data_IF_709039557797
#
_entry.id   IF_709039557797
#
_cell.length_a   1.000
_cell.length_b   1.000
_cell.length_c   1.000
_cell.angle_alpha   90.00
_cell.angle_beta   90.00
_cell.angle_gamma   90.00
#
_symmetry.space_group_name_H-M   'P 1'
#
loop_
_entity.id
_entity.type
_entity.pdbx_description
1 polymer ?
#
# COMPACT_ATOMS: atom_id res chain seq x y z
N UNK A 1 26.51 7.31 15.93
CA UNK A 1 27.23 6.30 15.96
C UNK A 1 27.28 5.34 16.93
N UNK A 2 26.42 3.89 16.45
CA UNK A 2 26.47 2.55 17.73
C UNK A 2 25.69 1.43 17.37
N UNK A 3 24.44 1.84 16.01
CA UNK A 3 23.21 0.42 15.69
C UNK A 3 24.19 -0.08 14.70
N UNK A 4 25.40 0.01 14.04
CA UNK A 4 26.30 -0.72 13.49
C UNK A 4 26.77 -2.24 13.80
N UNK A 5 27.11 -2.38 15.13
CA UNK A 5 28.11 -3.34 15.00
C UNK A 5 27.46 -4.64 15.76
N UNK A 6 25.87 -4.00 16.28
CA UNK A 6 25.25 -5.79 16.37
C UNK A 6 24.79 -6.43 15.30
N UNK A 7 24.54 -5.87 13.91
CA UNK A 7 24.36 -6.34 13.01
C UNK A 7 25.24 -7.12 12.10
N UNK A 8 27.08 -7.01 12.18
CA UNK A 8 27.51 -7.39 11.75
C UNK A 8 28.28 -8.96 12.72
N UNK A 9 27.61 -8.50 14.13
CA UNK A 9 27.70 -9.88 15.25
C UNK A 9 26.70 -11.14 14.26
N UNK A 10 26.36 -10.76 14.14
CA UNK A 10 25.14 -11.81 13.20
C UNK A 10 25.39 -12.64 12.14
N UNK A 11 26.10 -11.62 11.40
CA UNK A 11 26.78 -12.48 10.09
C UNK A 11 28.26 -13.27 9.82
N UNK A 12 28.81 -12.56 11.18
CA UNK A 12 30.15 -14.03 11.44
C UNK A 12 30.31 -14.46 12.96
N UNK A 13 29.10 -15.32 13.39
CA UNK A 13 29.06 -15.95 14.04
C UNK A 13 30.64 -16.21 14.93
N UNK A 14 31.15 -16.00 15.57
CA UNK A 14 32.42 -16.22 16.96
C UNK A 14 31.70 -16.99 17.76
N UNK A 15 32.16 -18.17 17.35
CA UNK A 15 31.73 -19.23 18.44
C UNK A 15 32.68 -18.86 20.01
N UNK A 16 31.66 -18.00 20.67
CA UNK A 16 32.20 -17.63 21.57
C UNK A 16 31.55 -18.41 22.51
N UNK A 17 32.15 -19.12 23.39
CA UNK A 17 31.87 -19.80 24.60
C UNK A 17 31.41 -19.42 26.08
N UNK A 18 30.24 -19.08 25.36
CA UNK A 18 29.34 -18.15 26.67
C UNK A 18 27.81 -18.87 26.37
N UNK A 19 27.24 -19.93 27.37
CA UNK A 19 26.37 -20.79 27.23
C UNK A 19 25.09 -19.64 27.49
N UNK A 20 24.21 -19.53 26.36
CA UNK A 20 22.90 -18.41 26.62
C UNK A 20 22.41 -17.38 25.21
N UNK A 21 23.55 -16.82 24.53
CA UNK A 21 23.43 -16.19 23.69
C UNK A 21 22.57 -16.52 22.42
N UNK A 22 21.03 -16.61 22.17
CA UNK A 22 20.05 -16.75 21.49
C UNK A 22 19.73 -15.70 20.55
N UNK A 23 20.91 -15.74 19.39
CA UNK A 23 20.55 -14.51 18.23
C UNK A 23 19.13 -14.09 17.50
N UNK A 24 18.90 -15.39 17.15
CA UNK A 24 17.60 -15.48 16.53
C UNK A 24 16.26 -15.38 17.25
N UNK A 25 16.39 -15.64 18.46
CA UNK A 25 15.57 -15.16 19.38
C UNK A 25 15.04 -13.78 19.66
N UNK A 26 16.33 -13.23 20.06
CA UNK A 26 16.34 -11.86 20.01
C UNK A 26 15.85 -10.90 18.68
N UNK A 27 16.21 -11.26 17.67
CA UNK A 27 16.17 -10.50 16.51
C UNK A 27 14.83 -10.87 16.63
N UNK A 28 13.94 -12.48 16.60
CA UNK A 28 12.65 -12.81 16.41
C UNK A 28 11.33 -11.73 17.02
N UNK A 29 12.02 -11.47 18.55
CA UNK A 29 11.57 -10.79 19.13
C UNK A 29 11.17 -9.72 19.26
N UNK A 30 11.90 -8.96 18.44
CA UNK A 30 11.87 -7.25 17.91
C UNK A 30 11.02 -7.24 17.20
N UNK A 31 11.09 -8.60 16.05
CA UNK A 31 10.30 -8.23 14.90
C UNK A 31 8.48 -8.49 15.63
N UNK A 32 8.48 -9.51 16.72
CA UNK A 32 7.33 -9.25 17.17
C UNK A 32 6.99 -8.69 17.91
N UNK A 33 7.44 -7.76 19.28
CA UNK A 33 6.93 -6.33 19.54
C UNK A 33 6.78 -5.55 18.40
N UNK A 34 7.20 -5.16 17.23
CA UNK A 34 6.90 -4.39 16.11
C UNK A 34 5.63 -4.61 15.70
N UNK A 35 5.54 -5.87 15.21
CA UNK A 35 4.22 -6.41 14.75
C UNK A 35 3.22 -6.11 16.29
N UNK A 36 3.26 -6.35 17.20
CA UNK A 36 2.31 -6.04 18.27
C UNK A 36 2.13 -4.51 17.99
N UNK A 37 3.13 -3.86 17.99
CA UNK A 37 2.74 -1.97 17.84
C UNK A 37 1.99 -1.93 16.40
N UNK A 38 2.73 -2.54 15.23
CA UNK A 38 1.76 -2.10 14.44
C UNK A 38 0.16 -2.36 14.44
N UNK A 39 0.13 -3.87 14.94
CA UNK A 39 -1.25 -4.19 15.49
C UNK A 39 -2.21 -3.02 15.97
N UNK A 40 -1.71 -3.09 17.26
CA UNK A 40 -1.60 -1.47 17.88
C UNK A 40 -2.50 -0.05 17.93
N UNK A 41 -1.34 0.23 16.50
CA UNK A 41 -1.56 1.59 15.74
C UNK A 41 -3.06 1.37 15.21
N UNK A 42 -3.09 0.34 14.31
CA UNK A 42 -4.28 0.01 13.53
C UNK A 42 -5.44 -0.36 13.97
N UNK A 43 -5.68 -0.92 15.22
CA UNK A 43 -6.45 -0.91 16.31
C UNK A 43 -6.58 1.09 16.61
N UNK A 44 -6.47 1.63 16.87
CA UNK A 44 -6.49 2.95 17.12
C UNK A 44 -6.53 4.10 16.06
N UNK A 45 -6.43 3.53 14.69
CA UNK A 45 -6.41 4.33 13.47
C UNK A 45 -7.79 3.90 13.39
N UNK A 46 -8.28 3.07 13.57
CA UNK A 46 -9.71 2.16 13.58
C UNK A 46 -11.26 2.77 14.34
N UNK A 47 -10.39 3.68 15.45
CA UNK A 47 -11.34 3.77 16.21
C UNK A 47 -10.73 5.71 16.39
N UNK A 48 -10.37 6.23 15.52
CA UNK A 48 -10.03 7.36 15.38
C UNK A 48 -9.63 7.90 16.62
N UNK A 49 -8.39 7.32 17.48
CA UNK A 49 -7.66 7.79 18.45
C UNK A 49 -6.02 7.90 18.14
N UNK A 50 -5.44 9.22 18.93
CA UNK A 50 -4.16 9.46 18.57
C UNK A 50 -3.21 7.84 19.10
N UNK A 51 -2.36 8.17 18.21
CA UNK A 51 -1.32 7.03 18.40
C UNK A 51 0.26 7.87 18.16
N UNK A 52 0.92 7.55 19.13
CA UNK A 52 1.86 8.32 20.06
C UNK A 52 3.03 7.63 18.96
N UNK A 53 3.12 6.79 18.45
CA UNK A 53 3.84 5.92 18.09
C UNK A 53 4.94 6.41 16.69
N UNK A 54 6.41 6.38 17.57
CA UNK A 54 7.52 6.45 16.10
C UNK A 54 7.56 5.95 14.66
N UNK A 55 7.55 6.50 13.69
CA UNK A 55 7.88 5.79 12.19
C UNK A 55 8.69 4.50 12.56
N UNK A 56 9.93 4.25 13.13
CA UNK A 56 10.93 3.31 13.51
C UNK A 56 10.37 2.60 14.35
N UNK A 57 8.72 2.69 15.15
CA UNK A 57 8.32 1.57 16.14
C UNK A 57 7.54 0.86 15.51
N UNK A 58 7.11 0.82 14.38
CA UNK A 58 6.01 -0.50 13.51
C UNK A 58 7.04 -0.34 12.68
N UNK A 59 5.83 -1.47 11.79
CA UNK A 59 5.78 -1.90 10.40
C UNK A 59 5.09 -1.21 9.49
N UNK A 60 6.02 -1.06 8.21
CA UNK A 60 4.81 0.07 7.29
C UNK A 60 4.53 -0.79 5.94
N UNK A 61 5.90 -1.26 5.50
CA UNK A 61 6.50 -1.98 4.59
C UNK A 61 6.44 -3.37 5.11
N UNK A 62 6.16 -4.40 3.97
CA UNK A 62 6.56 -6.07 3.87
C UNK A 62 7.67 -6.49 4.06
N UNK A 63 8.44 -5.33 3.13
CA UNK A 63 9.99 -5.25 3.33
C UNK A 63 10.74 -5.39 4.74
N UNK A 64 10.20 -4.87 5.76
CA UNK A 64 10.92 -4.51 7.26
C UNK A 64 10.55 -5.38 7.79
N UNK A 65 9.23 -6.24 7.28
CA UNK A 65 9.10 -7.86 8.11
C UNK A 65 10.11 -8.73 7.63
N UNK A 66 10.62 -8.75 5.94
CA UNK A 66 11.25 -9.66 5.26
C UNK A 66 12.67 -9.50 5.39
N UNK A 67 13.08 -8.30 5.54
CA UNK A 67 14.77 -8.25 6.02
C UNK A 67 15.54 -8.83 6.89
N UNK A 68 14.84 -8.89 8.40
CA UNK A 68 15.51 -9.59 9.78
C UNK A 68 14.70 -10.92 9.18
N UNK A 69 13.99 -11.78 8.47
CA UNK A 69 13.59 -12.94 8.05
C UNK A 69 15.04 -13.49 7.74
N UNK A 70 14.54 -13.00 6.26
CA UNK A 70 15.90 -13.67 4.98
C UNK A 70 17.29 -13.41 6.05
N UNK A 71 17.94 -12.37 6.59
CA UNK A 71 19.32 -12.76 7.80
C UNK A 71 19.00 -13.41 8.58
N UNK A 72 18.22 -13.75 9.41
CA UNK A 72 17.80 -15.32 10.10
C UNK A 72 18.12 -16.16 9.36
N UNK A 73 17.48 -16.53 8.13
CA UNK A 73 17.52 -17.47 7.12
C UNK A 73 18.97 -17.52 6.49
N UNK A 74 19.93 -16.84 6.04
CA UNK A 74 21.13 -16.65 5.29
C UNK A 74 22.10 -16.95 6.44
N UNK A 75 21.44 -16.56 7.94
CA UNK A 75 22.47 -17.03 8.79
C UNK A 75 22.53 -18.06 8.86
N UNK A 76 21.32 -19.23 9.30
CA UNK A 76 21.09 -20.54 9.50
C UNK A 76 21.86 -21.02 7.95
N UNK A 77 21.92 -21.07 7.38
CA UNK A 77 22.11 -21.25 5.99
C UNK A 77 23.78 -21.22 5.78
N UNK A 78 24.48 -20.73 6.48
CA UNK A 78 26.08 -20.45 6.79
C UNK A 78 26.70 -21.45 7.69
N UNK A 79 25.52 -21.06 8.60
CA UNK A 79 25.87 -22.14 10.02
C UNK A 79 25.63 -23.69 9.62
N UNK A 80 25.38 -24.45 8.27
CA UNK A 80 24.93 -25.38 7.78
C UNK A 80 24.27 -26.10 8.64
N UNK A 81 22.91 -25.54 9.24
CA UNK A 81 21.19 -25.39 9.36
C UNK A 81 20.36 -25.49 8.81
N UNK A 82 20.81 -25.57 7.40
CA UNK A 82 19.44 -25.45 6.30
C UNK A 82 18.19 -26.33 6.30
N UNK A 83 18.26 -27.42 7.48
CA UNK A 83 16.86 -28.20 7.87
C UNK A 83 16.09 -26.98 8.56
N UNK A 84 16.37 -26.18 9.79
CA UNK A 84 15.66 -25.05 10.49
C UNK A 84 14.91 -23.76 9.88
N UNK A 85 16.33 -23.38 8.29
CA UNK A 85 16.45 -22.53 8.09
C UNK A 85 14.52 -22.76 6.45
N UNK A 86 15.00 -23.98 6.19
CA UNK A 86 14.06 -24.69 4.79
C UNK A 86 12.51 -24.57 5.90
N UNK A 87 12.14 -24.50 7.53
CA UNK A 87 11.51 -25.10 7.94
C UNK A 87 10.34 -24.00 8.45
N UNK A 88 9.74 -24.01 9.47
CA UNK A 88 8.74 -22.79 9.82
C UNK A 88 9.24 -21.35 9.40
N UNK A 89 10.80 -21.14 9.36
CA UNK A 89 11.54 -20.03 8.81
C UNK A 89 10.95 -19.09 7.41
N UNK A 90 11.48 -20.12 6.57
CA UNK A 90 11.25 -20.33 4.81
C UNK A 90 9.51 -20.34 5.05
N UNK A 91 8.80 -20.91 5.62
CA UNK A 91 6.97 -20.94 5.64
C UNK A 91 7.14 -19.30 5.74
N UNK A 92 7.05 -18.90 6.54
CA UNK A 92 6.97 -17.53 7.55
C UNK A 92 7.60 -16.59 6.59
N UNK A 93 8.70 -16.56 5.67
CA UNK A 93 8.97 -15.74 4.72
C UNK A 93 7.92 -15.75 3.27
N UNK A 94 7.84 -16.84 2.92
CA UNK A 94 6.81 -17.17 1.65
C UNK A 94 5.22 -16.51 2.08
N UNK A 95 4.86 -16.53 3.60
CA UNK A 95 3.74 -16.07 3.75
C UNK A 95 3.54 -14.51 3.77
N UNK A 96 4.95 -14.13 4.24
CA UNK A 96 4.93 -12.47 4.42
C UNK A 96 5.29 -11.81 2.95
N UNK A 97 6.22 -12.52 1.99
CA UNK A 97 6.40 -12.66 0.77
C UNK A 97 4.78 -12.47 -0.49
N UNK A 98 4.17 -13.51 -0.14
CA UNK A 98 2.39 -13.61 -0.37
C UNK A 98 1.62 -12.47 0.14
N UNK A 99 0.98 -12.46 0.97
CA UNK A 99 0.35 -11.95 2.07
C UNK A 99 0.83 -10.25 2.09
N UNK A 100 1.99 -9.99 2.00
CA UNK A 100 2.77 -8.43 2.71
C UNK A 100 2.08 -8.28 4.08
N UNK A 101 1.66 -6.91 4.00
CA UNK A 101 1.60 -5.98 5.50
C UNK A 101 -0.29 -6.25 5.35
N UNK A 102 -0.88 -5.97 4.12
CA UNK A 102 -2.12 -5.92 3.58
C UNK A 102 -2.93 -7.31 3.58
N UNK A 103 -2.78 -8.24 3.65
CA UNK A 103 -3.31 -10.20 3.42
C UNK A 103 -3.78 -9.70 2.29
N UNK A 104 -4.60 -9.35 2.02
CA UNK A 104 -5.25 -8.68 0.45
C UNK A 104 -5.47 -8.08 -0.31
N UNK A 105 -5.12 -7.43 -1.32
CA UNK A 105 -5.65 -5.86 -2.40
C UNK A 105 -6.84 -5.93 -2.49
N UNK A 106 -8.06 -5.07 -1.94
CA UNK A 106 -9.09 -4.45 -2.58
C UNK A 106 -9.33 -4.17 -3.92
N UNK A 107 -9.97 -4.69 -4.71
CA UNK A 107 -10.96 -4.24 -5.92
C UNK A 107 -11.40 -3.58 -5.64
N UNK A 108 -11.61 -2.01 -6.60
CA UNK A 108 -13.12 -0.58 -6.11
C UNK A 108 -13.84 -1.22 -7.56
N UNK A 109 -14.57 -1.19 -7.34
CA UNK A 109 -15.66 -1.08 -8.25
C UNK A 109 -16.73 -0.09 -8.20
N UNK A 110 -16.89 0.42 -9.52
CA UNK A 110 -18.01 1.32 -9.37
C UNK A 110 -18.48 1.53 -11.08
N UNK A 111 -19.66 2.10 -11.59
CA UNK A 111 -20.25 1.57 -12.81
C UNK A 111 -19.93 3.51 -13.21
N UNK A 112 -19.65 3.17 -14.64
CA UNK A 112 -19.36 4.33 -15.87
C UNK A 112 -20.11 5.26 -15.54
N UNK A 113 -21.68 5.53 -15.26
CA UNK A 113 -22.52 6.47 -15.35
C UNK A 113 -22.10 7.08 -14.24
N UNK A 114 -21.66 6.49 -13.27
CA UNK A 114 -21.28 7.46 -12.10
C UNK A 114 -19.75 8.30 -12.45
N UNK A 115 -19.18 7.77 -13.33
CA UNK A 115 -17.72 8.63 -13.50
C UNK A 115 -18.49 9.55 -14.66
N UNK A 116 -19.24 9.54 -15.32
CA UNK A 116 -19.40 10.59 -16.43
C UNK A 116 -20.50 11.84 -15.58
N UNK A 117 -21.24 11.75 -14.73
CA UNK A 117 -21.62 12.18 -13.60
C UNK A 117 -20.77 13.38 -12.96
N UNK A 118 -19.63 12.79 -12.71
CA UNK A 118 -18.38 13.52 -12.20
C UNK A 118 -17.69 14.13 -12.74
N UNK A 119 -17.44 13.86 -13.91
CA UNK A 119 -17.15 14.87 -15.15
C UNK A 119 -17.95 15.78 -15.18
N UNK A 120 -19.60 15.94 -15.62
CA UNK A 120 -20.01 16.41 -15.74
C UNK A 120 -20.13 17.27 -15.39
N UNK A 121 -20.15 17.26 -13.65
CA UNK A 121 -19.99 18.71 -12.70
C UNK A 121 -18.60 19.25 -12.44
N UNK A 122 -17.61 18.06 -13.09
CA UNK A 122 -15.97 19.42 -13.02
C UNK A 122 -16.45 20.13 -14.33
N UNK A 123 -16.87 19.82 -15.37
CA UNK A 123 -17.16 20.59 -16.50
C UNK A 123 -17.54 21.64 -16.27
N UNK A 124 -19.41 21.44 -15.88
CA UNK A 124 -20.04 22.62 -15.80
C UNK A 124 -19.52 23.25 -14.86
N UNK A 125 -18.79 22.96 -13.98
CA UNK A 125 -18.01 24.34 -13.10
C UNK A 125 -17.09 24.68 -13.43
N UNK A 126 -16.09 24.39 -14.85
CA UNK A 126 -15.24 25.01 -14.61
C UNK A 126 -15.30 26.16 -16.51
N UNK A 127 -17.05 26.08 -16.41
CA UNK A 127 -17.77 26.75 -17.45
C UNK A 127 -17.04 25.69 -18.92
N UNK A 128 -16.95 24.56 -19.20
CA UNK A 128 -16.20 23.92 -20.61
C UNK A 128 -17.85 23.64 -20.78
N UNK A 129 -18.65 23.42 -20.20
CA UNK A 129 -20.42 22.36 -20.77
C UNK A 129 -20.35 21.48 -19.94
N UNK A 130 -21.37 20.67 -20.74
CA UNK A 130 -21.48 19.04 -19.97
C UNK A 130 -21.00 18.07 -20.54
N UNK A 131 -20.13 17.15 -20.33
CA UNK A 131 -19.13 15.94 -20.73
C UNK A 131 -20.17 15.09 -21.65
N UNK A 132 -21.33 14.58 -21.03
CA UNK A 132 -22.34 13.70 -21.31
C UNK A 132 -22.69 13.98 -22.59
N UNK A 133 -23.45 14.88 -22.98
CA UNK A 133 -23.27 15.66 -24.18
C UNK A 133 -22.65 15.69 -25.42
N UNK A 134 -21.11 15.21 -24.91
CA UNK A 134 -20.29 15.78 -26.63
C UNK A 134 -20.18 14.33 -26.99
N UNK A 135 -19.94 14.35 -27.90
CA UNK A 135 -19.66 13.01 -28.90
C UNK A 135 -17.98 12.17 -28.19
N UNK A 136 -17.76 10.93 -28.88
CA UNK A 136 -16.70 10.20 -28.41
C UNK A 136 -15.43 11.15 -28.86
N UNK A 137 -15.50 11.49 -29.85
CA UNK A 137 -13.85 12.00 -30.27
C UNK A 137 -13.79 13.21 -29.34
N UNK A 138 -14.48 14.30 -29.28
CA UNK A 138 -14.23 15.16 -27.91
C UNK A 138 -14.48 14.77 -26.89
N UNK A 139 -15.09 13.93 -26.06
CA UNK A 139 -14.37 13.30 -24.87
C UNK A 139 -12.98 12.75 -25.11
N UNK A 140 -12.51 11.82 -26.20
CA UNK A 140 -11.26 11.13 -26.03
C UNK A 140 -10.09 12.69 -26.54
N UNK A 141 -10.80 13.72 -27.09
CA UNK A 141 -9.66 15.10 -27.10
C UNK A 141 -9.72 15.63 -25.51
N UNK A 142 -10.65 15.73 -25.25
CA UNK A 142 -10.32 16.64 -23.85
C UNK A 142 -9.79 16.00 -22.88
N UNK A 143 -9.77 14.82 -22.65
CA UNK A 143 -9.53 13.29 -21.59
C UNK A 143 -7.67 13.36 -21.94
N UNK A 144 -7.88 13.07 -22.98
CA UNK A 144 -6.13 13.22 -23.64
C UNK A 144 -5.20 14.30 -23.53
N UNK A 145 -6.19 15.64 -23.43
CA UNK A 145 -5.65 16.79 -23.47
C UNK A 145 -5.20 16.94 -21.47
N UNK A 146 -6.10 16.82 -21.01
CA UNK A 146 -6.22 16.97 -19.52
C UNK A 146 -5.37 16.05 -18.56
N UNK A 147 -4.99 14.62 -19.22
CA UNK A 147 -4.38 13.82 -19.07
C UNK A 147 -2.60 14.03 -19.20
N UNK A 148 -2.45 14.43 -20.53
CA UNK A 148 -0.94 15.29 -20.88
C UNK A 148 -0.78 16.62 -20.03
N UNK A 149 -1.92 17.13 -19.63
CA UNK A 149 -1.99 18.22 -18.38
C UNK A 149 -1.11 18.41 -17.33
N UNK A 150 -0.60 19.27 -17.07
CA UNK A 150 0.32 19.29 -15.25
C UNK A 150 -0.79 20.18 -14.57
N UNK A 151 -1.74 20.77 -14.82
CA UNK A 151 -2.82 21.82 -14.28
C UNK A 151 -3.70 20.43 -13.54
N UNK A 152 -4.28 21.16 -12.14
CA UNK A 152 -5.13 20.18 -11.61
C UNK A 152 -6.63 20.35 -12.34
N UNK A 153 -7.61 19.69 -12.58
CA UNK A 153 -8.65 19.42 -13.14
C UNK A 153 -9.86 19.56 -12.14
N UNK A 154 -9.05 19.26 -11.19
CA UNK A 154 -10.53 19.10 -9.75
C UNK A 154 -10.59 19.74 -8.96
N UNK A 155 -10.80 20.82 -8.75
CA UNK A 155 -11.10 22.48 -7.39
C UNK A 155 -11.05 21.41 -6.21
N UNK A 156 -10.33 21.73 -4.97
CA UNK A 156 -10.24 21.06 -3.77
C UNK A 156 -11.53 21.07 -2.90
N UNK A 157 -12.23 22.81 -3.49
CA UNK A 157 -13.46 22.96 -2.93
C UNK A 157 -15.06 23.44 -3.68
N UNK A 158 -14.27 21.48 -4.65
CA UNK A 158 -15.70 22.04 -5.53
C UNK A 158 -17.15 21.46 -4.52
N UNK A 159 -18.19 22.31 -4.76
CA UNK A 159 -19.33 22.07 -4.14
C UNK A 159 -20.39 21.19 -5.18
N UNK A 160 -20.41 19.64 -5.20
CA UNK A 160 -21.17 19.04 -5.78
C UNK A 160 -22.37 17.96 -5.43
N UNK A 161 -23.02 17.41 -5.59
CA UNK A 161 -24.21 16.26 -5.24
C UNK A 161 -23.50 15.46 -4.57
N UNK A 162 -24.14 14.85 -3.65
CA UNK A 162 -23.96 13.67 -2.86
C UNK A 162 -23.19 12.53 -3.97
N UNK A 163 -23.83 12.00 -4.46
CA UNK A 163 -23.40 11.03 -5.31
C UNK A 163 -21.92 10.98 -6.13
N UNK A 164 -21.71 12.48 -6.40
CA UNK A 164 -20.52 13.01 -7.33
C UNK A 164 -19.61 12.66 -6.48
N UNK A 165 -19.60 13.39 -4.97
CA UNK A 165 -18.91 13.77 -3.80
C UNK A 165 -18.42 12.28 -3.35
N UNK A 166 -18.85 11.38 -3.81
CA UNK A 166 -18.71 9.84 -3.33
C UNK A 166 -17.65 9.14 -4.49
N UNK A 167 -17.50 9.48 -5.61
CA UNK A 167 -16.88 9.32 -6.42
C UNK A 167 -15.53 9.66 -6.04
N UNK A 168 -15.39 11.04 -6.12
CA UNK A 168 -13.91 12.09 -6.08
C UNK A 168 -13.83 11.16 -4.68
N UNK A 169 -14.39 11.47 -3.38
CA UNK A 169 -14.02 11.12 -1.87
C UNK A 169 -13.68 9.80 -1.70
N UNK A 170 -13.69 8.92 -3.01
CA UNK A 170 -13.22 7.32 -2.94
C UNK A 170 -11.80 7.41 -3.99
N UNK A 171 -11.36 8.25 -4.89
CA UNK A 171 -10.41 8.27 -5.43
C UNK A 171 -9.56 8.86 -4.51
N UNK A 172 -9.99 9.55 -3.71
CA UNK A 172 -9.15 10.50 -2.51
C UNK A 172 -8.45 9.52 -1.58
N UNK A 173 -9.45 8.85 -0.53
CA UNK A 173 -9.03 7.52 0.00
C UNK A 173 -7.78 6.84 -0.71
N UNK A 174 -8.18 6.48 -2.40
CA UNK A 174 -7.28 5.72 -2.62
C UNK A 174 -5.97 6.06 -2.99
N UNK A 175 -5.81 7.14 -3.14
CA UNK A 175 -4.74 7.97 -3.31
C UNK A 175 -3.75 7.78 -2.26
N UNK A 176 -4.70 7.93 -0.74
CA UNK A 176 -4.01 7.89 0.74
C UNK A 176 -3.71 6.56 1.17
N UNK A 177 -4.45 5.30 0.66
CA UNK A 177 -4.16 3.93 0.91
C UNK A 177 -2.94 3.50 0.14
N UNK A 178 -2.56 4.00 -0.64
CA UNK A 178 -1.51 3.24 -1.92
C UNK A 178 -1.32 2.34 -2.30
N UNK A 179 -0.68 2.10 -3.28
CA UNK A 179 -0.64 0.99 -4.11
C UNK A 179 0.00 -0.53 -4.09
N UNK A 180 0.04 -0.23 -2.66
CA UNK A 180 0.12 -2.12 -2.27
C UNK A 180 -1.42 -2.48 -1.13
N UNK A 181 -2.37 -1.38 -1.18
CA UNK A 181 -3.35 -1.81 -0.61
C UNK A 181 -4.36 -2.00 -1.74
N UNK A 182 -4.34 -1.54 -3.03
CA UNK A 182 -5.44 -1.72 -3.49
C UNK A 182 -5.03 -2.66 -4.77
N UNK A 183 -6.21 -3.14 -5.79
CA UNK A 183 -5.66 -4.08 -6.96
C UNK A 183 -6.11 -2.90 -8.06
N UNK A 184 -7.13 -3.70 -8.42
CA UNK A 184 -7.81 -3.65 -9.99
C UNK A 184 -8.74 -2.46 -9.25
N UNK A 185 -9.01 -1.32 -10.61
CA UNK A 185 -10.34 -0.66 -10.62
C UNK A 185 -10.98 -1.10 -11.52
N UNK A 186 -11.86 -1.46 -11.24
CA UNK A 186 -13.53 -1.96 -12.54
C UNK A 186 -14.57 -1.18 -12.59
N UNK A 187 -14.57 -1.03 -14.03
CA UNK A 187 -16.00 -0.33 -14.35
C UNK A 187 -16.62 -0.76 -14.62
N UNK A 188 -17.83 -0.83 -14.45
CA UNK A 188 -19.06 -1.23 -14.72
C UNK A 188 -19.47 -0.67 -15.63
N UNK A 189 -20.47 -1.32 -16.47
CA UNK A 189 -20.99 -0.64 -17.83
C UNK A 189 -20.48 -0.04 -18.93
N UNK A 190 -19.15 -0.42 -19.21
CA UNK A 190 -18.13 0.42 -19.95
C UNK A 190 -18.55 -0.13 -20.98
N UNK A 191 -18.42 0.70 -22.28
CA UNK A 191 -19.18 0.96 -23.34
C UNK A 191 -18.03 1.45 -24.53
N UNK A 192 -17.43 2.37 -23.83
CA UNK A 192 -16.90 3.05 -24.85
C UNK A 192 -15.39 3.00 -24.35
N UNK A 193 -14.38 4.02 -25.10
CA UNK A 193 -13.13 4.51 -24.94
C UNK A 193 -12.97 5.61 -24.04
N UNK A 194 -13.73 6.00 -24.18
CA UNK A 194 -13.64 6.98 -23.13
C UNK A 194 -14.54 6.71 -21.82
N UNK A 195 -14.98 5.77 -21.33
CA UNK A 195 -14.85 5.23 -19.92
C UNK A 195 -13.72 4.67 -19.66
N UNK A 196 -12.91 4.39 -20.18
CA UNK A 196 -11.19 3.94 -19.76
C UNK A 196 -10.27 4.48 -20.53
N UNK A 197 -10.34 6.11 -20.54
CA UNK A 197 -9.41 6.81 -21.06
C UNK A 197 -7.97 6.44 -20.73
N UNK A 198 -7.38 5.66 -21.38
CA UNK A 198 -6.40 4.92 -20.91
C UNK A 198 -5.77 4.35 -19.84
N UNK A 199 -5.13 2.93 -19.98
CA UNK A 199 -4.53 2.32 -19.31
C UNK A 199 -2.80 2.63 -19.96
#
# INVERSE_FOLDING_TARGET
>A
MGRSSSFRKLLEPSISDKPGITPYRVVLGNVKEKLVKTRRRLEHLLEDLPCDYDTEEYCETSDQLLEPLLLCHQSLESCGSSVLADGRLADLIRRVATFGMVLMKLDVRQESGRHTEALDAVTSYLDLGVYSEWDEEKKLDFLTRELKGKRPLVPPNIEVAADVKEVLDTFKVAAELGSDSLGAYVISMASNASDCPRC
#
